data_IF_610130939356
#
_entry.id   IF_610130939356
#
_cell.length_a   1.000
_cell.length_b   1.000
_cell.length_c   1.000
_cell.angle_alpha   90.00
_cell.angle_beta   90.00
_cell.angle_gamma   90.00
#
_symmetry.space_group_name_H-M   'P 1'
#
loop_
_entity.id
_entity.type
_entity.pdbx_description
1 polymer ?
#
# COMPACT_ATOMS: atom_id res chain seq x y z
N UNK A 1 3.04 2.12 9.64
CA UNK A 1 3.24 0.78 10.22
C UNK A 1 4.45 -0.19 9.67
N UNK A 2 5.63 -0.23 10.27
CA UNK A 2 6.72 -0.54 9.29
C UNK A 2 6.78 -2.34 9.74
N UNK A 3 5.50 -2.71 10.74
CA UNK A 3 5.55 -3.90 10.59
C UNK A 3 4.16 -4.36 9.53
N UNK A 4 3.68 -3.76 8.96
CA UNK A 4 2.65 -3.92 8.12
C UNK A 4 3.27 -4.33 6.57
N UNK A 5 3.17 -5.23 5.73
CA UNK A 5 4.02 -5.44 4.30
C UNK A 5 3.58 -4.53 3.14
N UNK A 6 2.19 -4.72 3.14
CA UNK A 6 0.76 -3.89 2.61
C UNK A 6 0.46 -2.89 2.90
N UNK A 7 -0.24 -1.67 1.51
CA UNK A 7 -1.08 -0.98 2.38
C UNK A 7 -2.52 -1.76 3.00
N UNK A 8 -3.07 -1.04 3.80
CA UNK A 8 -4.16 -1.66 4.29
C UNK A 8 -5.44 -0.85 4.38
N UNK A 9 -6.67 -0.88 3.47
CA UNK A 9 -7.54 0.09 3.29
C UNK A 9 -8.91 -0.47 4.01
N UNK A 10 -10.05 -0.06 4.20
CA UNK A 10 -11.26 -0.24 4.34
C UNK A 10 -11.58 -0.97 3.34
N UNK A 11 -12.47 -2.01 3.43
CA UNK A 11 -13.29 -2.66 2.10
C UNK A 11 -14.18 -1.75 1.56
N UNK A 12 -14.92 -0.82 1.51
CA UNK A 12 -15.38 0.11 0.55
C UNK A 12 -14.00 0.56 -0.22
N UNK A 13 -12.93 1.24 0.07
CA UNK A 13 -11.80 1.66 -0.74
C UNK A 13 -11.20 0.33 -1.68
N UNK A 14 -11.37 -0.67 -0.56
CA UNK A 14 -10.50 -1.99 -1.37
C UNK A 14 -11.46 -2.51 -2.75
N UNK A 15 -12.34 -2.20 -2.52
CA UNK A 15 -13.69 -2.79 -3.36
C UNK A 15 -13.24 -1.51 -4.60
N UNK A 16 -13.88 -0.08 -3.89
CA UNK A 16 -13.82 1.11 -5.33
C UNK A 16 -12.46 1.18 -6.27
N UNK A 17 -10.77 0.86 -5.74
CA UNK A 17 -10.32 0.60 -6.00
C UNK A 17 -10.19 -0.03 -7.20
N UNK A 18 -10.21 -1.54 -6.43
CA UNK A 18 -10.56 -2.80 -7.14
C UNK A 18 -11.24 -2.53 -8.77
N UNK A 19 -12.50 -2.24 -8.53
CA UNK A 19 -13.54 -1.63 -9.56
C UNK A 19 -13.25 -0.86 -10.62
N UNK A 20 -12.60 0.46 -9.96
CA UNK A 20 -11.79 1.66 -11.23
C UNK A 20 -10.96 0.64 -12.18
N UNK A 21 -9.71 0.29 -11.51
CA UNK A 21 -8.72 -0.53 -11.97
C UNK A 21 -9.30 -1.34 -13.28
N UNK A 22 -10.46 -2.71 -12.86
CA UNK A 22 -11.46 -3.18 -13.31
C UNK A 22 -12.32 -2.66 -15.12
N UNK A 23 -11.91 -0.99 -15.06
CA UNK A 23 -12.84 -0.08 -16.14
C UNK A 23 -11.68 0.33 -16.60
N UNK A 24 -10.73 0.43 -16.52
CA UNK A 24 -9.51 0.51 -17.27
C UNK A 24 -9.56 -0.35 -18.27
N UNK A 25 -9.73 0.54 -19.61
CA UNK A 25 -9.50 -0.54 -21.21
C UNK A 25 -7.27 -0.49 -21.25
N UNK A 26 -7.41 -1.23 -20.16
CA UNK A 26 -5.74 -1.72 -20.25
C UNK A 26 -5.64 -3.09 -19.88
N UNK A 27 -4.56 -4.05 -20.56
CA UNK A 27 -4.54 -5.93 -20.56
C UNK A 27 -3.81 -5.92 -18.90
N UNK A 28 -4.79 -7.08 -17.85
CA UNK A 28 -4.41 -7.17 -16.34
C UNK A 28 -3.80 -7.67 -16.46
N UNK A 29 -2.06 -7.48 -17.15
CA UNK A 29 -1.24 -8.63 -17.40
C UNK A 29 0.26 -8.10 -16.56
N UNK A 30 0.20 -7.19 -15.97
CA UNK A 30 1.32 -5.89 -15.37
C UNK A 30 2.27 -6.05 -16.48
N UNK A 31 2.03 -5.75 -17.52
CA UNK A 31 3.28 -5.77 -18.47
C UNK A 31 3.61 -3.87 -18.78
N UNK A 32 2.88 -3.44 -18.41
CA UNK A 32 3.09 -1.81 -18.49
C UNK A 32 1.93 -1.60 -17.47
N UNK A 33 3.18 -0.97 -16.20
CA UNK A 33 2.41 -0.07 -15.19
C UNK A 33 2.24 0.98 -15.30
N UNK A 34 2.86 2.11 -16.50
CA UNK A 34 2.59 2.88 -16.83
C UNK A 34 1.66 3.58 -17.11
N UNK A 35 0.31 2.84 -17.56
CA UNK A 35 -0.58 3.14 -18.25
C UNK A 35 -1.77 3.30 -16.61
N UNK A 36 -1.59 2.78 -15.69
CA UNK A 36 -2.29 2.79 -14.44
C UNK A 36 -2.07 3.89 -13.48
N UNK A 37 -3.39 4.40 -12.91
CA UNK A 37 -2.86 5.85 -12.18
C UNK A 37 -2.19 5.45 -10.69
N UNK A 38 -1.84 6.89 -10.53
CA UNK A 38 -1.26 6.68 -9.32
C UNK A 38 -2.38 6.41 -8.33
N UNK A 39 -2.21 6.03 -6.83
CA UNK A 39 -3.20 6.37 -5.69
C UNK A 39 -2.75 7.70 -5.07
N UNK A 40 -4.00 8.46 -4.84
CA UNK A 40 -3.12 9.84 -4.25
C UNK A 40 -3.92 9.77 -3.16
N UNK A 41 -2.90 9.89 -1.60
CA UNK A 41 -3.89 10.14 -0.87
C UNK A 41 -3.49 11.71 0.14
N UNK A 42 -4.36 12.36 0.45
CA UNK A 42 -4.35 13.68 0.93
C UNK A 42 -4.54 13.57 2.56
N UNK A 43 -3.42 13.80 3.36
CA UNK A 43 -3.50 13.83 4.76
C UNK A 43 -2.52 14.87 5.21
N UNK A 44 -2.67 16.13 6.04
CA UNK A 44 -2.41 17.31 6.70
C UNK A 44 -1.98 18.70 5.70
N UNK A 45 -3.13 17.90 4.78
CA UNK A 45 -2.63 19.48 3.84
C UNK A 45 -1.56 18.90 2.76
N UNK A 46 -1.07 18.01 2.58
CA UNK A 46 0.35 17.01 2.10
C UNK A 46 -0.45 15.85 1.16
N UNK A 47 0.05 15.90 0.01
CA UNK A 47 -0.23 15.01 -0.93
C UNK A 47 0.41 13.52 -1.31
N UNK A 48 0.00 12.55 -1.11
CA UNK A 48 1.01 11.37 -0.65
C UNK A 48 0.81 10.62 -2.63
N UNK A 49 1.21 10.70 -3.18
CA UNK A 49 1.59 10.21 -4.15
C UNK A 49 2.05 7.96 -4.19
N UNK A 50 1.13 7.26 -5.01
CA UNK A 50 1.84 5.73 -4.64
C UNK A 50 1.56 5.29 -6.37
N UNK A 51 2.88 5.02 -6.80
CA UNK A 51 2.89 4.44 -8.50
C UNK A 51 2.16 3.23 -8.31
N UNK A 52 1.86 2.84 -9.35
CA UNK A 52 0.82 1.46 -9.58
C UNK A 52 2.00 0.53 -8.79
N UNK A 53 2.99 0.70 -9.02
CA UNK A 53 3.66 -0.47 -8.35
C UNK A 53 3.77 -0.58 -6.88
N UNK A 54 3.09 0.25 -6.49
CA UNK A 54 2.84 0.39 -5.03
C UNK A 54 1.76 -0.55 -4.29
N UNK A 55 1.12 -0.73 -5.56
CA UNK A 55 -0.33 -1.69 -5.18
C UNK A 55 -0.47 -2.27 -6.17
N UNK A 56 -0.08 -2.80 -6.94
CA UNK A 56 -0.44 -3.62 -8.29
C UNK A 56 1.29 -4.55 -8.01
N UNK A 57 1.38 -5.75 -8.73
CA UNK A 57 1.64 -6.97 -8.76
C UNK A 57 1.44 -8.19 -8.91
N UNK A 58 2.32 -9.31 -8.20
CA UNK A 58 2.14 -10.48 -8.49
C UNK A 58 2.22 -10.77 -7.13
N UNK A 59 1.64 -12.01 -6.99
CA UNK A 59 1.84 -12.72 -5.64
C UNK A 59 2.85 -14.37 -5.52
N UNK A 60 3.40 -15.26 -4.71
CA UNK A 60 4.00 -16.18 -4.87
C UNK A 60 3.90 -16.37 -3.48
N UNK A 61 3.95 -18.10 -3.88
CA UNK A 61 4.17 -18.40 -2.21
C UNK A 61 2.75 -19.25 -1.91
N UNK A 62 2.59 -19.40 -0.35
CA UNK A 62 1.10 -19.36 0.35
C UNK A 62 0.83 -18.88 1.21
N UNK A 63 -0.23 -18.10 1.36
CA UNK A 63 -0.67 -17.64 2.86
C UNK A 63 -0.84 -18.17 3.71
N UNK A 64 -0.57 -17.90 4.91
CA UNK A 64 -1.39 -18.59 6.35
C UNK A 64 -2.67 -18.11 6.21
N UNK A 65 -3.47 -18.74 7.58
CA UNK A 65 -4.65 -18.40 7.90
C UNK A 65 -5.24 -16.81 7.99
N UNK A 66 -3.96 -16.03 8.63
CA UNK A 66 -4.00 -14.95 9.24
C UNK A 66 -4.11 -14.22 7.88
N UNK A 67 -3.28 -14.69 6.86
CA UNK A 67 -2.68 -13.79 5.62
C UNK A 67 -4.58 -13.36 4.43
N UNK A 68 -5.24 -14.92 4.35
CA UNK A 68 -6.41 -15.16 3.83
C UNK A 68 -7.47 -14.24 4.21
N UNK A 69 -6.93 -13.70 5.61
CA UNK A 69 -8.28 -12.58 5.78
C UNK A 69 -8.24 -11.68 5.69
N UNK A 70 -7.02 -10.95 4.86
CA UNK A 70 -6.67 -9.52 4.63
C UNK A 70 -6.43 -9.46 2.86
N UNK A 71 -5.91 -10.67 2.25
CA UNK A 71 -5.75 -11.03 1.03
C UNK A 71 -6.23 -11.26 0.13
N UNK A 72 -6.64 -10.25 -1.14
CA UNK A 72 -7.65 -11.31 -1.84
C UNK A 72 -7.20 -11.28 -3.10
N UNK A 73 -6.64 -12.50 -3.50
CA UNK A 73 -6.18 -12.75 -4.37
C UNK A 73 -6.79 -12.94 -6.17
N UNK A 74 -8.24 -12.28 -6.40
CA UNK A 74 -9.06 -12.81 -7.47
C UNK A 74 -9.52 -11.50 -7.79
N UNK A 75 -9.28 -10.06 -6.99
CA UNK A 75 -10.04 -9.17 -6.94
C UNK A 75 -10.07 -8.18 -8.05
N UNK A 76 -8.89 -8.63 -8.99
CA UNK A 76 -8.79 -7.79 -10.24
C UNK A 76 -9.29 -8.82 -11.46
N UNK A 77 -9.62 -10.18 -11.38
CA UNK A 77 -9.81 -10.81 -12.60
C UNK A 77 -10.20 -12.42 -12.05
N UNK A 78 -10.96 -13.26 -13.06
CA UNK A 78 -11.75 -14.18 -12.85
C UNK A 78 -10.74 -15.88 -12.70
N UNK A 79 -10.82 -16.29 -11.85
CA UNK A 79 -9.74 -17.92 -11.36
C UNK A 79 -9.61 -18.55 -12.79
N UNK A 80 -10.32 -17.89 -14.18
CA UNK A 80 -10.08 -19.21 -15.28
C UNK A 80 -9.22 -18.16 -16.24
N UNK A 81 -8.46 -17.07 -15.59
CA UNK A 81 -7.56 -16.31 -16.28
C UNK A 81 -6.05 -16.84 -15.06
N UNK A 82 -5.19 -16.94 -15.53
CA UNK A 82 -3.90 -16.61 -14.96
C UNK A 82 -4.08 -15.20 -15.08
N UNK A 83 -4.44 -14.39 -14.11
CA UNK A 83 -4.30 -12.98 -14.24
C UNK A 83 -3.13 -12.47 -13.31
N UNK A 84 -1.95 -12.38 -13.80
CA UNK A 84 -0.68 -11.79 -13.30
C UNK A 84 -0.81 -10.77 -12.15
N UNK A 85 -1.34 -9.80 -12.63
CA UNK A 85 -1.61 -8.57 -12.27
C UNK A 85 -3.04 -8.33 -10.73
N UNK A 86 -2.45 -8.62 -9.68
CA UNK A 86 -3.30 -8.47 -8.43
C UNK A 86 -3.16 -7.45 -8.13
N UNK A 87 -4.09 -7.05 -6.97
CA UNK A 87 -4.20 -5.92 -5.91
C UNK A 87 -3.21 -6.12 -4.76
N UNK A 88 -2.30 -5.17 -5.09
CA UNK A 88 -1.36 -5.37 -3.49
C UNK A 88 -1.71 -5.02 -2.49
N UNK A 89 -3.09 -4.59 -2.11
CA UNK A 89 -3.56 -3.59 -0.40
C UNK A 89 -4.15 -5.03 -0.28
N UNK A 90 -4.00 -4.41 1.23
CA UNK A 90 -5.12 -5.42 2.22
C UNK A 90 -6.65 -5.02 2.47
N UNK A 91 -7.63 -5.63 2.60
CA UNK A 91 -8.96 -5.66 2.89
C UNK A 91 -9.18 -6.12 4.47
N UNK A 92 -8.86 -4.41 4.92
CA UNK A 92 -9.51 -4.50 6.56
C UNK A 92 -10.80 -5.03 6.57
N UNK A 93 -12.21 -5.01 5.66
CA UNK A 93 -13.18 -5.35 5.85
C UNK A 93 -14.26 -4.17 6.34
N UNK A 94 -15.20 -4.13 7.40
CA UNK A 94 -15.57 -2.76 7.23
C UNK A 94 -14.89 -1.66 8.16
N UNK A 95 -15.11 -0.59 7.87
CA UNK A 95 -14.45 0.88 8.37
C UNK A 95 -14.28 0.29 9.79
N UNK A 96 -12.94 0.94 9.97
CA UNK A 96 -12.52 0.76 11.37
C UNK A 96 -12.36 2.51 11.64
N UNK A 97 -13.44 2.84 12.47
CA UNK A 97 -13.48 3.83 13.08
C UNK A 97 -13.01 4.69 13.77
N UNK A 98 -12.11 5.92 13.52
CA UNK A 98 -11.57 6.83 14.42
C UNK A 98 -12.09 7.99 14.65
N UNK A 99 -11.64 9.02 15.57
CA UNK A 99 -11.90 10.22 15.86
C UNK A 99 -11.70 11.08 14.28
N UNK A 100 -10.87 10.57 13.11
CA UNK A 100 -10.48 11.36 12.56
C UNK A 100 -11.20 10.75 11.03
N UNK A 101 -11.72 9.44 11.46
CA UNK A 101 -13.05 8.78 10.22
C UNK A 101 -12.41 7.67 10.07
N UNK A 102 -12.55 6.95 9.05
CA UNK A 102 -11.73 5.30 8.81
C UNK A 102 -10.56 5.55 8.44
N UNK A 103 -10.20 4.45 9.53
CA UNK A 103 -8.32 3.69 9.33
C UNK A 103 -7.93 3.15 7.95
N UNK A 104 -7.07 3.76 7.41
CA UNK A 104 -5.84 3.07 6.45
C UNK A 104 -4.16 2.87 7.44
N UNK A 105 -4.07 1.76 7.25
CA UNK A 105 -2.27 1.77 7.61
C UNK A 105 -1.63 1.94 6.36
N UNK A 106 -0.45 2.49 6.81
CA UNK A 106 0.22 2.76 5.27
C UNK A 106 1.43 2.10 5.82
N UNK A 107 1.74 0.42 5.44
CA UNK A 107 2.81 -0.56 5.50
C UNK A 107 4.07 -0.20 4.73
N UNK A 108 4.98 -0.94 4.21
CA UNK A 108 6.29 -1.10 3.37
C UNK A 108 6.42 0.06 2.23
N UNK A 109 5.06 0.01 0.83
CA UNK A 109 4.97 0.65 0.22
C UNK A 109 5.24 2.06 0.45
N UNK A 110 4.43 2.71 1.00
CA UNK A 110 4.76 4.00 1.91
C UNK A 110 6.72 4.16 2.37
N UNK A 111 7.26 3.56 3.19
CA UNK A 111 8.30 3.21 3.39
C UNK A 111 9.32 3.26 2.21
N UNK A 112 9.29 2.72 1.37
CA UNK A 112 9.49 2.49 -0.04
C UNK A 112 9.37 4.00 -0.58
N UNK A 113 8.78 4.60 -0.47
CA UNK A 113 8.25 5.60 -1.55
C UNK A 113 8.51 6.90 -0.62
N UNK A 114 8.61 6.65 0.54
CA UNK A 114 9.03 8.05 1.57
C UNK A 114 10.08 7.70 2.81
N UNK A 115 11.27 8.21 2.92
CA UNK A 115 12.07 8.23 3.67
C UNK A 115 11.58 9.21 5.24
N UNK A 116 11.29 8.20 5.68
CA UNK A 116 10.29 8.71 7.12
C UNK A 116 11.04 8.83 8.86
N UNK A 117 10.92 9.57 9.11
CA UNK A 117 11.65 9.84 10.77
C UNK A 117 10.73 10.05 11.22
N UNK A 118 10.66 9.60 12.56
CA UNK A 118 9.43 9.61 13.17
C UNK A 118 10.43 10.65 14.48
N UNK A 119 9.41 12.02 14.77
CA UNK A 119 10.05 12.35 16.35
C UNK A 119 9.02 11.89 17.42
N UNK A 120 9.50 11.81 18.81
CA UNK A 120 8.60 10.78 19.29
C UNK A 120 8.17 12.13 20.30
N UNK A 121 8.85 13.37 20.20
CA UNK A 121 8.73 14.66 21.41
C UNK A 121 9.15 14.37 22.98
N UNK A 122 8.46 14.82 23.40
CA UNK A 122 8.31 14.69 24.94
C UNK A 122 7.52 13.85 25.48
N UNK A 123 6.05 13.87 24.66
CA UNK A 123 4.58 13.14 25.13
C UNK A 123 4.12 12.76 24.04
N UNK A 124 2.92 12.57 23.94
CA UNK A 124 1.75 11.99 22.83
C UNK A 124 1.32 13.35 22.11
N UNK A 125 1.47 14.70 22.81
CA UNK A 125 1.06 15.93 21.69
C UNK A 125 1.94 16.43 20.80
N UNK A 126 3.15 16.10 21.36
CA UNK A 126 4.59 16.58 20.69
C UNK A 126 4.91 15.57 19.86
N UNK A 127 4.12 14.72 19.17
CA UNK A 127 5.07 13.49 18.37
C UNK A 127 4.67 13.70 16.80
N UNK A 128 5.30 13.59 16.02
CA UNK A 128 5.27 14.23 14.96
C UNK A 128 6.27 12.93 13.71
N UNK A 129 6.13 13.22 12.66
CA UNK A 129 6.77 12.64 11.09
C UNK A 129 7.53 13.25 10.50
N UNK A 130 8.47 13.12 9.42
CA UNK A 130 8.68 13.84 8.51
C UNK A 130 8.91 12.73 7.54
N UNK A 131 8.68 13.30 6.85
CA UNK A 131 8.71 12.43 5.17
C UNK A 131 9.90 13.35 3.96
N UNK A 132 10.64 12.42 3.00
CA UNK A 132 11.22 13.20 1.69
C UNK A 132 10.89 11.78 1.12
N UNK A 133 11.30 12.10 0.08
CA UNK A 133 11.24 11.23 -1.35
C UNK A 133 12.24 10.29 -1.07
N UNK A 134 12.07 9.03 -1.03
CA UNK A 134 13.68 8.25 -0.99
C UNK A 134 13.82 7.73 -2.24
N UNK A 135 15.17 7.91 -2.18
CA UNK A 135 16.04 7.27 -3.38
C UNK A 135 16.03 5.86 -3.23
N UNK A 136 16.99 5.46 -4.36
CA UNK A 136 16.65 3.70 -4.43
C UNK A 136 17.32 3.41 -3.14
N UNK A 137 18.68 4.13 -2.87
CA UNK A 137 18.96 3.37 -1.62
C UNK A 137 18.32 3.27 -0.04
N UNK A 138 16.82 4.21 -0.26
CA UNK A 138 16.11 4.31 0.99
C UNK A 138 16.95 5.52 2.06
N UNK A 139 17.30 6.07 1.36
CA UNK A 139 18.03 7.58 2.02
C UNK A 139 17.20 8.63 1.36
N UNK A 140 17.40 9.99 2.41
CA UNK A 140 16.55 11.05 1.74
C UNK A 140 17.04 11.77 0.61
N UNK A 141 15.84 11.89 -0.31
CA UNK A 141 16.53 12.55 -1.99
C UNK A 141 16.63 14.09 -1.40
N UNK A 142 17.18 14.93 -2.72
CA UNK A 142 17.14 16.14 -2.15
C UNK A 142 15.76 17.09 -2.42
N UNK A 143 15.96 18.22 -1.35
CA UNK A 143 14.69 19.13 -1.64
C UNK A 143 14.14 19.18 -2.50
N UNK A 144 13.41 18.62 -2.55
CA UNK A 144 11.82 19.24 -4.09
C UNK A 144 10.61 18.69 -3.58
N UNK A 145 9.77 19.37 -4.37
CA UNK A 145 8.70 19.27 -3.74
C UNK A 145 7.90 17.68 -3.52
N UNK A 146 7.30 17.25 -2.51
CA UNK A 146 7.15 16.03 -2.83
C UNK A 146 6.20 15.34 -3.91
N UNK A 147 6.03 15.84 -4.83
CA UNK A 147 5.42 15.83 -5.59
C UNK A 147 6.29 16.01 -7.22
N UNK A 148 7.48 16.44 -7.22
CA UNK A 148 7.95 16.81 -8.19
C UNK A 148 9.29 16.15 -8.09
N UNK A 149 9.33 14.69 -8.25
CA UNK A 149 10.88 14.19 -8.30
C UNK A 149 11.05 13.48 -9.65
N UNK A 150 12.65 14.42 -9.98
CA UNK A 150 13.18 13.68 -11.34
C UNK A 150 13.06 12.52 -11.94
N UNK A 151 12.41 12.67 -13.22
CA UNK A 151 12.23 11.61 -14.55
C UNK A 151 13.09 10.06 -14.81
N UNK A 152 14.19 10.23 -13.77
CA UNK A 152 15.37 9.00 -13.83
C UNK A 152 14.75 7.94 -12.67
N UNK A 153 14.06 7.83 -11.71
CA UNK A 153 13.63 7.06 -11.16
C UNK A 153 12.32 6.46 -11.23
N UNK A 154 11.81 6.64 -12.30
CA UNK A 154 10.40 6.11 -13.06
C UNK A 154 10.48 4.29 -13.38
N UNK A 155 11.71 4.54 -13.58
CA UNK A 155 12.05 3.07 -14.22
C UNK A 155 11.43 1.62 -13.11
N UNK A 156 11.54 2.29 -11.84
CA UNK A 156 11.47 1.24 -10.34
C UNK A 156 9.90 1.33 -10.45
N UNK A 157 8.92 2.74 -10.14
CA UNK A 157 7.63 3.32 -10.24
C UNK A 157 6.76 2.00 -11.26
N UNK A 158 7.39 1.81 -12.31
CA UNK A 158 6.64 1.23 -13.22
C UNK A 158 6.68 -0.14 -13.27
N UNK A 159 7.64 -0.92 -12.84
CA UNK A 159 7.88 -2.68 -12.70
C UNK A 159 6.96 -2.90 -11.79
N UNK A 160 6.41 -3.97 -12.04
CA UNK A 160 5.65 -5.09 -11.28
C UNK A 160 6.65 -5.57 -9.71
N UNK A 161 5.85 -5.46 -9.14
CA UNK A 161 6.26 -5.94 -7.82
C UNK A 161 6.08 -7.69 -7.47
N UNK A 162 6.86 -8.51 -7.02
CA UNK A 162 6.80 -10.28 -6.49
C UNK A 162 6.39 -9.94 -5.06
N UNK A 163 5.33 -10.44 -4.37
CA UNK A 163 4.68 -10.41 -2.78
C UNK A 163 5.15 -12.11 -3.00
N UNK A 164 5.57 -12.17 -1.94
CA UNK A 164 5.54 -13.77 -1.14
C UNK A 164 4.46 -13.35 -0.04
N UNK A 165 3.24 -14.51 -0.59
CA UNK A 165 2.91 -14.33 0.45
C UNK A 165 2.52 -15.03 1.69
N UNK A 166 3.79 -16.17 2.14
CA UNK A 166 4.04 -16.60 3.05
C UNK A 166 5.09 -15.59 3.93
N UNK A 167 5.84 -14.09 3.44
CA UNK A 167 6.37 -12.92 4.15
C UNK A 167 5.42 -12.67 4.21
N UNK A 168 4.45 -12.08 3.96
CA UNK A 168 3.07 -11.06 4.27
C UNK A 168 2.96 -10.48 5.71
N UNK A 169 3.69 -9.53 5.95
CA UNK A 169 2.84 -9.37 7.84
C UNK A 169 1.59 -8.45 7.51
N UNK A 170 0.77 -9.07 8.63
CA UNK A 170 -0.65 -8.01 8.79
C UNK A 170 -0.97 -7.26 9.73
N UNK A 171 -1.36 -6.46 9.88
CA UNK A 171 -1.63 -5.40 10.87
C UNK A 171 -1.22 -6.26 12.24
N UNK A 172 -0.42 -5.47 13.29
CA UNK A 172 -0.44 -6.23 14.55
C UNK A 172 -0.83 -5.77 15.61
N UNK A 173 -2.38 -4.94 15.35
CA UNK A 173 -3.16 -4.47 16.79
C UNK A 173 -4.13 -5.81 15.99
N UNK A 174 -4.30 -6.39 14.60
CA UNK A 174 -5.33 -7.36 14.82
C UNK A 174 -5.17 -8.82 15.16
N UNK A 175 -3.81 -9.13 15.63
CA UNK A 175 -3.34 -10.11 16.35
C UNK A 175 -4.15 -9.68 18.03
N UNK A 176 -3.46 -8.49 18.26
CA UNK A 176 -4.24 -8.39 19.64
C UNK A 176 -5.38 -8.32 19.84
N UNK A 177 -6.59 -8.10 18.94
CA UNK A 177 -7.90 -7.68 18.89
C UNK A 177 -8.44 -9.47 18.86
N UNK A 178 -7.52 -10.47 18.21
CA UNK A 178 -8.28 -11.31 17.97
C UNK A 178 -7.88 -12.25 19.82
N UNK A 179 -6.72 -12.17 20.45
CA UNK A 179 -6.26 -12.69 21.91
C UNK A 179 -6.86 -11.99 23.00
N UNK A 180 -7.69 -11.26 22.36
CA UNK A 180 -8.96 -10.19 23.49
C UNK A 180 -10.33 -10.70 22.72
N UNK A 181 -10.75 -11.65 23.02
CA UNK A 181 -12.34 -12.10 22.85
C UNK A 181 -12.85 -10.74 23.09
N UNK A 182 -13.85 -10.32 22.37
CA UNK A 182 -14.61 -9.02 22.77
C UNK A 182 -15.89 -9.54 23.83
#
# INVERSE_FOLDING_TARGET
DTGTSLIAVPGPIYKAVAEQIRQLDIPMDCSDLSKFPDLVLSAGGQKLRFPPSAYLGSYTGRMDADTQQFVRTEALGDESMQTPCQLLLMDLGPPQETTLGPMVILGMPFFREYYTTFDLGTGRGDRSFFISKATDSCVAGEEGDLVAGNRMADSLRYKPRTVDLGAVRVPHWYKQAQGKGL
#
